data_IF_904223753031
#
_entry.id   IF_904223753031
#
_cell.length_a   1.000
_cell.length_b   1.000
_cell.length_c   1.000
_cell.angle_alpha   90.00
_cell.angle_beta   90.00
_cell.angle_gamma   90.00
#
_symmetry.space_group_name_H-M   'P 1'
#
loop_
_entity.id
_entity.type
_entity.pdbx_description
1 polymer ?
#
# COMPACT_ATOMS: atom_id res chain seq x y z
N UNK A 1 -5.78 40.21 4.82
CA UNK A 1 -6.62 39.12 3.85
C UNK A 1 -5.80 38.65 2.96
N UNK A 2 -4.64 38.16 2.97
CA UNK A 2 -3.90 37.12 2.09
C UNK A 2 -4.37 35.67 1.90
N UNK A 3 -4.65 35.14 0.86
CA UNK A 3 -4.92 34.19 -0.05
C UNK A 3 -3.96 33.12 0.09
N UNK A 4 -4.25 32.06 1.40
CA UNK A 4 -4.37 30.28 1.48
C UNK A 4 -3.96 29.80 -0.11
N UNK A 5 -2.63 29.62 -0.53
CA UNK A 5 -2.50 29.04 -1.80
C UNK A 5 -2.91 27.53 -1.33
N UNK A 6 -4.19 27.23 -2.24
CA UNK A 6 -4.84 25.71 -2.37
C UNK A 6 -2.81 24.98 -3.08
N UNK A 7 -2.64 24.04 -2.53
CA UNK A 7 -1.88 23.52 -2.50
C UNK A 7 -2.29 22.83 -3.66
N UNK A 8 -2.34 23.12 -5.11
CA UNK A 8 -2.26 22.18 -6.25
C UNK A 8 -2.30 20.30 -5.87
N UNK A 9 -3.06 19.61 -5.52
CA UNK A 9 -2.88 18.25 -5.09
C UNK A 9 -2.40 17.47 -6.97
N UNK A 10 -1.09 17.33 -7.00
CA UNK A 10 -0.80 16.97 -8.03
C UNK A 10 -1.29 15.28 -7.99
N UNK A 11 -2.47 15.27 -8.87
CA UNK A 11 -2.91 14.05 -9.11
C UNK A 11 -2.49 12.92 -9.64
N UNK A 12 -1.42 12.20 -9.06
CA UNK A 12 -0.37 11.02 -9.36
C UNK A 12 -1.42 10.71 -9.98
N UNK A 13 -0.79 9.81 -11.17
CA UNK A 13 -2.31 8.83 -12.10
C UNK A 13 -1.92 7.33 -11.84
N UNK A 14 -3.31 7.07 -11.10
CA UNK A 14 -3.34 5.38 -10.30
C UNK A 14 -2.13 4.55 -11.32
N UNK A 15 -1.87 3.64 -11.02
CA UNK A 15 -1.32 2.73 -11.64
C UNK A 15 -2.61 1.44 -11.68
N UNK A 16 -2.61 1.32 -13.62
CA UNK A 16 -3.70 0.48 -13.66
C UNK A 16 -3.24 -0.84 -13.52
N UNK A 17 -3.73 -1.84 -12.49
CA UNK A 17 -3.70 -3.73 -12.40
C UNK A 17 -5.29 -4.17 -13.00
N UNK A 18 -4.87 -4.65 -14.27
CA UNK A 18 -6.34 -6.14 -14.66
C UNK A 18 -6.05 -7.20 -14.37
N UNK A 19 -7.22 -7.52 -14.09
CA UNK A 19 -7.28 -8.96 -13.16
C UNK A 19 -8.72 -9.19 -13.58
N UNK A 20 -8.97 -10.30 -12.51
CA UNK A 20 -10.60 -11.56 -12.91
C UNK A 20 -10.94 -11.36 -11.66
N UNK A 21 -12.41 -11.30 -11.41
CA UNK A 21 -13.10 -11.40 -10.34
C UNK A 21 -12.23 -13.05 -9.73
N UNK A 22 -12.58 -12.86 -8.31
CA UNK A 22 -11.94 -13.61 -7.10
C UNK A 22 -10.24 -14.33 -7.26
N UNK A 23 -9.71 -13.47 -8.36
CA UNK A 23 -8.42 -13.85 -8.55
C UNK A 23 -7.78 -13.15 -7.29
N UNK A 24 -6.66 -13.53 -6.34
CA UNK A 24 -5.74 -13.22 -5.58
C UNK A 24 -4.74 -12.33 -6.29
N UNK A 25 -4.49 -11.22 -6.10
CA UNK A 25 -3.72 -9.83 -6.18
C UNK A 25 -2.45 -9.94 -5.05
N UNK A 26 -1.48 -9.70 -5.25
CA UNK A 26 -0.36 -9.57 -4.25
C UNK A 26 -0.06 -8.00 -4.64
N UNK A 27 0.21 -6.81 -4.18
CA UNK A 27 0.46 -5.43 -4.30
C UNK A 27 1.46 -5.02 -3.59
N UNK A 28 2.99 -5.03 -3.69
CA UNK A 28 3.50 -4.24 -3.04
C UNK A 28 3.17 -2.68 -2.65
N UNK A 29 4.03 -2.74 -1.47
CA UNK A 29 4.68 -1.21 -1.31
C UNK A 29 5.85 -1.15 -0.86
N UNK A 30 6.49 0.01 -1.25
CA UNK A 30 7.79 0.11 -1.00
C UNK A 30 8.23 1.47 -0.55
N UNK A 31 8.95 1.61 -0.03
CA UNK A 31 9.83 3.15 0.63
C UNK A 31 10.94 3.51 -0.60
N UNK A 32 10.29 4.84 -1.38
CA UNK A 32 11.90 4.90 -2.53
C UNK A 32 12.66 5.94 -2.15
N UNK A 33 12.97 6.09 -0.80
CA UNK A 33 14.46 6.66 -0.31
C UNK A 33 15.10 5.59 0.86
N UNK A 34 16.69 5.14 0.71
CA UNK A 34 16.95 4.85 1.76
C UNK A 34 16.81 5.11 3.18
N UNK A 35 16.43 4.44 4.46
CA UNK A 35 16.10 4.57 5.91
C UNK A 35 17.47 3.75 6.53
N UNK A 36 18.43 4.48 6.64
CA UNK A 36 19.29 3.69 7.26
C UNK A 36 19.67 3.12 8.34
N UNK A 37 18.19 3.73 9.30
CA UNK A 37 17.52 2.79 10.71
C UNK A 37 16.36 3.07 10.85
N UNK A 38 15.71 2.21 9.93
CA UNK A 38 14.28 2.13 10.24
C UNK A 38 13.12 1.46 11.26
N UNK A 39 13.06 2.55 12.52
CA UNK A 39 12.50 2.11 13.42
C UNK A 39 10.43 1.73 13.67
N UNK A 40 10.35 2.25 12.47
CA UNK A 40 8.85 2.03 12.14
C UNK A 40 8.18 2.66 11.08
N UNK A 41 6.94 2.06 10.38
CA UNK A 41 6.39 2.23 9.09
C UNK A 41 5.09 3.02 10.21
N UNK A 42 4.44 3.62 9.11
CA UNK A 42 2.18 3.72 9.41
C UNK A 42 2.04 3.88 8.38
N UNK A 43 0.94 3.30 8.25
CA UNK A 43 0.33 3.33 6.86
C UNK A 43 -1.60 3.02 7.54
N UNK A 44 -1.93 4.05 6.18
CA UNK A 44 -3.24 4.43 6.09
C UNK A 44 -3.80 3.87 4.79
N UNK A 45 -4.67 2.94 4.23
CA UNK A 45 -4.75 2.66 2.77
C UNK A 45 -6.44 2.70 3.02
N UNK A 46 -7.59 3.28 1.91
CA UNK A 46 -8.38 3.05 1.79
C UNK A 46 -9.02 2.32 0.25
N UNK A 47 -9.95 1.95 0.31
CA UNK A 47 -9.94 0.84 -0.54
C UNK A 47 -11.57 0.77 -0.84
N UNK A 48 -12.36 -0.23 -1.42
CA UNK A 48 -13.81 0.00 -1.71
C UNK A 48 -14.05 -1.07 -1.59
N UNK A 49 -15.02 -1.60 -0.56
CA UNK A 49 -14.87 -3.11 0.08
C UNK A 49 -16.17 -4.00 -0.56
N UNK A 50 -16.81 -2.87 -1.08
CA UNK A 50 -17.30 -3.30 -2.24
C UNK A 50 -17.52 -4.12 -3.75
N UNK A 51 -16.00 -3.47 -4.07
CA UNK A 51 -15.90 -4.17 -5.30
C UNK A 51 -14.51 -5.03 -4.92
N UNK A 52 -13.53 -4.43 -3.97
CA UNK A 52 -12.20 -5.87 -3.07
C UNK A 52 -11.95 -5.76 -2.28
N UNK A 53 -12.20 -7.23 -1.81
CA UNK A 53 -11.85 -7.61 -0.44
C UNK A 53 -10.26 -7.70 0.10
N UNK A 54 -10.13 -6.98 1.14
CA UNK A 54 -8.88 -7.10 1.59
C UNK A 54 -8.74 -8.77 2.41
N UNK A 55 -7.44 -9.19 2.01
CA UNK A 55 -7.29 -10.61 2.76
C UNK A 55 -6.72 -10.72 3.70
N UNK A 56 -4.92 -9.99 3.58
CA UNK A 56 -4.14 -9.69 4.65
C UNK A 56 -2.57 -8.72 3.76
N UNK A 57 -2.08 -8.60 4.83
CA UNK A 57 -0.92 -8.04 4.56
C UNK A 57 0.58 -8.91 5.61
N UNK A 58 1.47 -8.85 4.84
CA UNK A 58 2.60 -9.20 4.96
C UNK A 58 3.74 -8.59 5.01
N UNK A 59 5.07 -8.94 5.70
CA UNK A 59 6.58 -8.55 5.12
C UNK A 59 6.71 -9.09 3.48
N UNK A 60 7.29 -8.12 2.92
CA UNK A 60 8.11 -8.58 1.38
C UNK A 60 9.41 -8.56 2.07
N UNK A 61 10.00 -7.45 2.38
CA UNK A 61 11.39 -7.45 3.29
C UNK A 61 12.25 -8.41 4.27
N UNK A 62 12.83 -9.57 3.89
CA UNK A 62 12.55 -10.91 5.15
C UNK A 62 13.74 -10.34 5.99
N UNK A 63 14.17 -9.11 5.74
CA UNK A 63 15.38 -8.13 7.04
C UNK A 63 14.16 -7.77 8.13
N UNK A 64 13.25 -7.50 7.54
CA UNK A 64 12.65 -7.04 8.70
C UNK A 64 11.81 -8.54 9.17
N UNK A 65 11.60 -9.18 8.87
CA UNK A 65 10.99 -10.44 9.61
C UNK A 65 12.80 -11.12 10.65
N UNK A 66 13.64 -11.20 9.52
CA UNK A 66 14.74 -11.51 10.64
C UNK A 66 14.96 -10.59 11.45
N UNK A 67 15.23 -9.47 11.84
CA UNK A 67 15.17 -8.66 12.53
C UNK A 67 14.16 -8.40 13.39
N UNK A 68 13.25 -8.99 14.32
CA UNK A 68 12.66 -9.02 14.81
C UNK A 68 11.55 -7.65 14.49
N UNK A 69 10.74 -7.35 13.80
CA UNK A 69 10.21 -6.40 13.14
C UNK A 69 8.86 -7.07 13.88
N UNK A 70 7.42 -6.12 14.20
CA UNK A 70 6.60 -6.98 14.20
C UNK A 70 5.77 -5.82 13.54
N UNK A 71 4.94 -6.53 12.59
CA UNK A 71 3.37 -6.27 11.89
C UNK A 71 2.23 -6.15 12.48
N UNK A 72 1.69 -5.23 12.82
CA UNK A 72 -0.04 -5.06 12.92
C UNK A 72 -0.69 -4.36 12.42
N UNK A 73 -1.72 -4.89 12.03
CA UNK A 73 -2.67 -4.58 11.05
C UNK A 73 -4.11 -3.96 11.72
N UNK A 74 -5.13 -3.24 11.54
CA UNK A 74 -6.57 -3.47 11.70
C UNK A 74 -7.11 -2.66 10.12
N UNK A 75 -8.04 -3.56 9.73
CA UNK A 75 -9.15 -3.32 8.59
C UNK A 75 -10.23 -3.28 9.00
N UNK A 76 -11.00 -2.45 7.89
CA UNK A 76 -12.09 -2.09 8.77
C UNK A 76 -12.99 -1.06 7.93
N UNK A 77 -14.28 -0.96 7.59
CA UNK A 77 -15.03 -0.22 6.76
C UNK A 77 -14.36 0.46 5.29
N UNK A 78 -13.28 -0.26 4.43
CA UNK A 78 -12.95 0.28 3.36
C UNK A 78 -11.57 0.72 3.88
N UNK A 79 -10.91 0.64 5.17
CA UNK A 79 -9.66 1.32 5.40
C UNK A 79 -8.92 0.69 6.33
N UNK A 80 -7.16 0.52 6.09
CA UNK A 80 -6.34 -0.34 6.85
C UNK A 80 -5.61 0.46 7.21
N UNK A 81 -5.16 -0.03 8.46
CA UNK A 81 -4.27 1.20 9.29
C UNK A 81 -3.17 0.00 9.50
N UNK A 82 -2.08 0.25 9.04
CA UNK A 82 -1.00 -0.58 9.18
C UNK A 82 -0.02 0.03 10.14
N UNK A 83 0.80 -0.47 11.00
CA UNK A 83 1.63 -0.14 11.72
C UNK A 83 3.16 -1.52 11.88
N UNK A 84 4.06 -0.97 11.42
CA UNK A 84 5.40 -1.95 11.71
C UNK A 84 6.39 -1.43 12.52
N UNK A 85 7.02 -2.23 13.76
CA UNK A 85 8.11 -1.34 14.44
C UNK A 85 9.13 -2.43 15.26
N UNK A 86 10.28 -2.06 15.06
CA UNK A 86 11.41 -3.11 15.50
C UNK A 86 10.72 -3.03 17.01
N UNK A 87 11.39 -4.64 17.63
CA UNK A 87 11.54 -4.43 19.04
C UNK A 87 13.09 -4.60 19.34
N UNK A 88 13.82 -4.75 18.65
CA UNK A 88 15.26 -4.65 19.05
C UNK A 88 16.27 -3.75 18.30
N UNK A 89 16.74 -4.64 17.16
CA UNK A 89 17.44 -3.70 15.65
C UNK A 89 16.39 -3.22 15.28
N UNK A 90 17.57 -2.17 14.35
CA UNK A 90 17.21 -1.47 13.30
C UNK A 90 17.36 -2.02 12.00
N UNK A 91 17.27 -1.55 10.89
CA UNK A 91 17.97 -2.28 9.78
C UNK A 91 17.95 -1.12 8.59
N UNK A 92 18.80 -0.94 7.64
CA UNK A 92 18.80 0.06 6.33
C UNK A 92 17.58 -0.69 5.37
N UNK A 93 16.87 -0.11 5.01
CA UNK A 93 15.89 -0.39 3.94
C UNK A 93 15.58 0.49 3.24
N UNK A 94 15.43 0.13 1.48
CA UNK A 94 14.98 0.61 0.66
C UNK A 94 14.08 -0.33 -0.47
N UNK A 95 12.84 -0.26 -1.03
CA UNK A 95 12.60 -0.85 -2.06
C UNK A 95 10.94 -1.71 -1.09
N UNK A 96 10.75 -2.53 -1.37
CA UNK A 96 9.25 -3.69 -1.14
C UNK A 96 9.86 -3.54 0.53
N UNK A 97 8.82 -3.11 0.89
CA UNK A 97 8.69 -3.26 2.49
C UNK A 97 7.88 -4.85 3.40
N UNK A 98 6.41 -4.29 2.54
CA UNK A 98 5.37 -5.14 2.70
C UNK A 98 4.21 -5.16 1.49
N UNK A 99 3.83 -6.70 1.57
CA UNK A 99 2.72 -6.93 0.20
C UNK A 99 1.42 -6.94 1.10
N UNK A 100 1.13 -6.22 0.38
CA UNK A 100 -1.03 -6.33 0.61
C UNK A 100 -1.67 -7.40 -0.79
N UNK A 101 -2.68 -8.17 0.23
CA UNK A 101 -3.16 -8.86 -0.69
C UNK A 101 -4.80 -8.64 -0.60
N UNK A 102 -5.42 -8.54 -1.90
CA UNK A 102 -6.82 -8.30 -2.12
C UNK A 102 -7.38 -9.31 -3.23
N UNK A 103 -8.49 -8.97 -3.12
CA UNK A 103 -9.37 -10.33 -4.38
C UNK A 103 -10.63 -9.38 -4.62
N UNK A 104 -10.56 -9.25 -5.86
CA UNK A 104 -12.06 -8.60 -6.27
C UNK A 104 -12.77 -8.75 -6.30
N UNK A 105 -14.08 -8.88 -5.72
CA UNK A 105 -15.39 -9.71 -5.58
C UNK A 105 -16.57 -9.19 -6.68
N UNK A 106 -16.27 -8.08 -7.02
CA UNK A 106 -17.36 -7.63 -8.14
C UNK A 106 -16.39 -7.13 -9.44
N UNK A 107 -17.60 -7.03 -10.30
CA UNK A 107 -16.40 -6.76 -12.17
C UNK A 107 -16.65 -4.79 -12.35
N UNK A 108 -16.54 -4.29 -10.85
CA UNK A 108 -16.61 -2.64 -11.27
C UNK A 108 -15.12 -2.52 -11.44
N UNK A 109 -14.66 -1.63 -11.28
CA UNK A 109 -13.36 -0.86 -11.14
C UNK A 109 -13.26 -0.27 -9.31
N UNK A 110 -12.24 -0.55 -9.14
CA UNK A 110 -12.26 -0.21 -8.12
C UNK A 110 -11.09 0.65 -7.53
N UNK A 111 -10.91 1.59 -6.54
CA UNK A 111 -9.38 2.35 -6.50
C UNK A 111 -9.12 1.96 -5.13
N UNK A 112 -7.75 1.66 -4.86
CA UNK A 112 -7.03 1.30 -3.69
C UNK A 112 -5.96 2.73 -3.74
N UNK A 113 -5.86 3.39 -2.11
CA UNK A 113 -5.21 4.33 -2.07
C UNK A 113 -4.79 4.66 -1.42
N UNK A 114 -3.09 4.73 -0.99
CA UNK A 114 -2.42 5.09 0.11
C UNK A 114 -2.59 6.98 0.54
N UNK A 115 -3.08 6.67 1.54
CA UNK A 115 -3.76 8.11 1.94
C UNK A 115 -2.65 8.68 2.68
N UNK A 116 -2.23 7.83 3.61
CA UNK A 116 -0.78 8.44 4.27
C UNK A 116 0.33 7.21 4.43
N UNK A 117 1.24 7.25 4.11
CA UNK A 117 2.65 6.73 4.68
C UNK A 117 3.98 7.38 5.10
N UNK A 118 4.55 7.01 6.48
CA UNK A 118 5.60 7.84 7.21
C UNK A 118 6.09 6.62 7.89
N UNK A 119 7.79 6.78 7.80
CA UNK A 119 8.79 6.08 8.63
C UNK A 119 9.37 6.86 9.85
N UNK A 120 9.63 6.59 10.96
CA UNK A 120 9.90 6.92 12.11
C UNK A 120 9.24 8.52 12.75
N UNK A 121 8.48 7.86 12.37
CA UNK A 121 7.44 9.16 12.59
C UNK A 121 7.48 10.57 11.88
N UNK A 122 7.98 10.22 10.58
CA UNK A 122 7.91 10.94 9.79
C UNK A 122 7.10 10.67 8.29
N UNK A 123 6.53 11.81 7.73
CA UNK A 123 6.10 11.76 6.28
C UNK A 123 7.32 10.97 5.35
N UNK A 124 6.55 9.73 4.64
CA UNK A 124 7.85 9.05 3.84
C UNK A 124 7.46 9.43 2.39
N UNK A 125 8.70 9.17 1.70
CA UNK A 125 8.37 8.87 0.13
C UNK A 125 8.58 7.68 -0.12
N UNK A 126 6.96 6.97 -0.40
CA UNK A 126 6.50 5.23 -0.62
C UNK A 126 5.11 5.10 -1.19
N UNK A 127 5.02 4.17 -1.73
CA UNK A 127 3.52 3.87 -2.36
C UNK A 127 3.72 2.59 -2.58
N UNK A 128 2.81 2.07 -3.77
CA UNK A 128 2.80 1.54 -4.69
C UNK A 128 4.18 1.25 -5.91
N UNK A 129 4.58 -0.13 -5.81
CA UNK A 129 5.54 -0.17 -6.74
C UNK A 129 5.24 -2.00 -7.56
N UNK A 130 4.48 -1.52 -8.81
CA UNK A 130 4.60 -2.20 -9.40
C UNK A 130 4.61 -2.48 -10.89
N UNK A 131 5.85 -3.22 -11.22
CA UNK A 131 6.86 -3.10 -12.37
C UNK A 131 7.71 -1.78 -12.86
N UNK A 132 8.15 -1.23 -11.60
CA UNK A 132 8.55 -0.05 -11.35
C UNK A 132 8.04 1.15 -11.94
N UNK A 133 6.88 1.23 -11.77
CA UNK A 133 5.55 2.51 -12.08
C UNK A 133 5.52 2.96 -9.93
N UNK A 134 5.40 3.56 -9.74
CA UNK A 134 5.24 4.24 -8.38
C UNK A 134 4.18 5.12 -8.50
N UNK A 135 3.46 5.27 -7.42
CA UNK A 135 1.89 5.98 -7.00
C UNK A 135 1.10 5.36 -6.12
N UNK A 136 0.59 6.20 -5.30
CA UNK A 136 0.03 6.31 -4.22
C UNK A 136 -1.48 5.63 -4.14
N UNK A 137 -1.68 5.56 -6.07
CA UNK A 137 -3.33 4.69 -6.20
C UNK A 137 -2.90 4.02 -7.11
N UNK A 138 -4.14 3.15 -6.92
CA UNK A 138 -4.08 2.01 -7.99
C UNK A 138 -5.49 2.03 -7.96
N UNK A 139 -5.50 1.83 -9.35
CA UNK A 139 -6.93 1.14 -10.43
C UNK A 139 -6.72 0.04 -10.51
N UNK A 140 -7.88 -1.24 -9.75
CA UNK A 140 -8.09 -2.20 -9.99
C UNK A 140 -8.95 -2.44 -11.27
N UNK A 141 -8.99 -3.18 -12.59
CA UNK A 141 -9.67 -3.21 -13.66
C UNK A 141 -10.37 -5.00 -13.00
N UNK A 142 -11.86 -4.82 -13.23
CA UNK A 142 -12.18 -6.25 -13.35
C UNK A 142 -12.26 -6.47 -14.19
N UNK A 143 -12.03 -7.72 -15.02
CA UNK A 143 -12.10 -7.93 -16.22
C UNK A 143 -13.47 -8.92 -16.03
N UNK A 144 -14.50 -9.26 -16.98
CA UNK A 144 -15.31 -10.30 -17.36
C UNK A 144 -14.55 -11.44 -18.00
N UNK A 145 -14.50 -12.82 -16.95
CA UNK A 145 -14.43 -13.78 -18.14
C UNK A 145 -15.13 -13.63 -18.77
N UNK A 146 -14.95 -13.99 -20.53
CA UNK A 146 -15.72 -13.93 -21.70
C UNK A 146 -16.01 -15.45 -21.46
N UNK A 147 -17.21 -16.09 -21.81
CA UNK A 147 -17.53 -17.39 -21.90
C UNK A 147 -16.74 -18.39 -22.96
N UNK A 148 -15.89 -19.13 -22.05
CA UNK A 148 -15.47 -20.27 -23.17
C UNK A 148 -16.32 -21.00 -23.74
#
# INVERSE_FOLDING_TARGET
MEVKKRKRSIHERPILLQTYRNQHIDIPISVFQVYDHLEGVYLHIRYQPEDVKFNKIAFADERLKANNYQLVDNAKDGNIYVYVFAFSDVVSVLGEILSLSFTPVSENDSMIVIETIGCNNQAAKGGFDIQGKHSKSILIQTKKLLDM
#
